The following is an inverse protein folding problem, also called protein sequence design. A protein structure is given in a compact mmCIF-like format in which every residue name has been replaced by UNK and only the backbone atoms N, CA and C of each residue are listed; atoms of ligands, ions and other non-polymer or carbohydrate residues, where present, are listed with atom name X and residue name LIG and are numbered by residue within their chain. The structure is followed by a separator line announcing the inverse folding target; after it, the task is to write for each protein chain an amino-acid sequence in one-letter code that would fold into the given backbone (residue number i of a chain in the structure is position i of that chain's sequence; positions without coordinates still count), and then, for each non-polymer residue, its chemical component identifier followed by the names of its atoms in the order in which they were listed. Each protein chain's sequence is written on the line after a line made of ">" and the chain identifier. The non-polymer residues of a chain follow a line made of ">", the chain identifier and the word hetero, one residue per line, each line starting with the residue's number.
data_IF_871509787278
#
_entry.id   IF_871509787278
#
_cell.length_a   1.000
_cell.length_b   1.000
_cell.length_c   1.000
_cell.angle_alpha   90.00
_cell.angle_beta   90.00
_cell.angle_gamma   90.00
#
_symmetry.space_group_name_H-M   'P 1'
#
loop_
_entity.id
_entity.type
_entity.pdbx_description
1 polymer ?
#
# COMPACT_ATOMS: atom_id res chain seq x y z
N UNK A 1 -8.58 15.21 2.25
CA UNK A 1 -9.57 16.48 3.13
C UNK A 1 -10.51 15.87 4.20
N UNK A 2 -11.84 15.14 4.31
CA UNK A 2 -12.07 15.34 5.11
C UNK A 2 -11.79 14.74 6.62
N UNK A 3 -11.16 13.42 6.55
CA UNK A 3 -9.97 13.34 7.99
C UNK A 3 -9.01 14.24 8.49
N UNK A 4 -8.17 15.26 7.40
CA UNK A 4 -7.53 16.11 7.85
C UNK A 4 -8.44 17.22 8.94
N UNK A 5 -9.59 17.28 7.84
CA UNK A 5 -10.16 18.49 8.71
C UNK A 5 -11.25 18.48 9.93
N UNK A 6 -11.24 17.09 10.21
CA UNK A 6 -11.54 16.71 11.02
C UNK A 6 -11.28 16.98 12.59
N UNK A 7 -9.38 16.84 12.10
CA UNK A 7 -8.29 17.09 12.92
C UNK A 7 -7.58 18.87 13.44
N UNK A 8 -8.85 19.36 12.25
CA UNK A 8 -8.17 20.90 11.90
C UNK A 8 -6.88 21.09 11.78
N UNK A 9 -6.22 20.30 10.57
CA UNK A 9 -4.82 20.56 9.70
C UNK A 9 -5.33 20.43 8.90
N UNK A 10 -4.75 21.24 7.64
CA UNK A 10 -4.25 20.88 5.87
C UNK A 10 -4.19 18.73 5.79
N UNK A 11 -4.34 18.40 4.86
CA UNK A 11 -4.16 16.92 4.56
C UNK A 11 -2.41 16.86 4.28
N UNK A 12 -1.76 18.10 3.69
CA UNK A 12 -0.44 18.14 3.78
C UNK A 12 0.27 17.86 5.47
N UNK A 13 -0.20 18.97 6.19
CA UNK A 13 0.11 18.59 7.36
C UNK A 13 -0.18 17.11 8.52
N UNK A 14 -0.92 17.20 8.12
CA UNK A 14 -1.97 15.44 8.50
C UNK A 14 -0.91 14.36 8.42
N UNK A 15 -0.13 14.56 6.86
CA UNK A 15 0.54 13.97 6.51
C UNK A 15 1.99 13.86 6.93
N UNK A 16 2.76 14.82 6.33
CA UNK A 16 3.87 15.04 6.11
C UNK A 16 4.84 15.91 8.18
N UNK A 17 4.01 16.42 8.78
CA UNK A 17 3.69 16.71 10.27
C UNK A 17 3.45 15.48 10.76
N UNK A 18 2.39 14.72 10.66
CA UNK A 18 2.14 13.90 11.75
C UNK A 18 1.92 12.66 11.42
N UNK A 19 1.84 12.10 10.58
CA UNK A 19 2.07 10.34 10.08
C UNK A 19 3.45 10.23 9.53
N UNK A 20 3.79 10.65 8.76
CA UNK A 20 5.12 10.08 8.40
C UNK A 20 5.95 9.89 8.77
N UNK A 21 6.26 11.14 10.44
CA UNK A 21 7.13 11.29 11.67
C UNK A 21 6.78 10.17 12.58
N UNK A 22 5.32 10.03 12.91
CA UNK A 22 5.23 8.81 13.44
C UNK A 22 5.53 7.39 12.98
N UNK A 23 5.42 7.32 12.05
CA UNK A 23 6.19 6.14 11.72
C UNK A 23 7.33 5.67 11.61
N UNK A 24 8.37 6.55 11.56
CA UNK A 24 9.98 7.31 11.28
C UNK A 24 10.10 6.83 9.98
N UNK A 25 8.81 7.25 8.78
CA UNK A 25 9.22 7.45 7.44
C UNK A 25 10.07 8.65 7.09
N UNK A 26 11.24 8.71 7.54
CA UNK A 26 12.10 10.16 7.11
C UNK A 26 12.01 10.84 5.23
N UNK A 27 12.03 9.16 4.64
CA UNK A 27 12.28 9.86 3.19
C UNK A 27 11.19 9.49 2.15
N UNK A 28 10.17 9.99 2.64
CA UNK A 28 8.50 10.11 2.32
C UNK A 28 8.41 11.19 2.40
N UNK A 29 7.27 11.68 1.41
CA UNK A 29 6.81 12.87 0.99
C UNK A 29 5.95 13.36 0.24
N UNK A 30 4.89 14.20 0.31
CA UNK A 30 3.95 14.53 -0.48
C UNK A 30 4.58 15.76 -1.82
N UNK A 31 5.21 16.34 -1.12
CA UNK A 31 6.26 17.50 -2.14
C UNK A 31 7.75 16.97 -1.52
N UNK A 32 8.18 16.35 -2.55
CA UNK A 32 10.08 16.32 -2.41
C UNK A 32 10.63 17.30 -2.22
N UNK A 33 11.63 17.60 -0.92
CA UNK A 33 12.34 18.48 -0.55
C UNK A 33 13.69 19.09 -1.72
N UNK A 34 14.08 20.59 -1.95
CA UNK A 34 14.50 20.46 -3.18
C UNK A 34 15.67 20.33 -2.83
N UNK A 35 16.82 19.87 -1.85
CA UNK A 35 17.75 19.26 -1.67
C UNK A 35 17.46 17.18 -1.54
N UNK A 36 16.24 16.94 -1.59
CA UNK A 36 16.48 15.40 -1.96
C UNK A 36 15.48 14.95 -3.34
N UNK A 37 15.73 16.30 -4.13
CA UNK A 37 15.57 16.44 -5.78
C UNK A 37 16.79 14.99 -7.06
N UNK A 38 17.54 15.26 -6.10
CA UNK A 38 18.48 13.75 -7.00
C UNK A 38 18.26 12.67 -6.29
N UNK A 39 17.45 12.80 -5.38
CA UNK A 39 16.78 11.46 -4.93
C UNK A 39 15.45 10.90 -5.47
N UNK A 40 15.06 11.71 -6.14
CA UNK A 40 13.97 11.52 -7.03
C UNK A 40 14.08 10.55 -8.51
N UNK A 41 13.78 9.50 -8.61
CA UNK A 41 14.01 8.96 -9.45
C UNK A 41 13.16 9.33 -11.13
N UNK A 42 13.76 9.33 -12.15
CA UNK A 42 12.95 9.61 -13.41
C UNK A 42 12.19 8.53 -13.53
N UNK A 43 10.92 8.55 -13.79
CA UNK A 43 9.70 8.11 -14.45
C UNK A 43 9.88 7.39 -15.87
N UNK A 44 9.50 6.18 -16.20
CA UNK A 44 9.94 6.20 -17.72
C UNK A 44 7.91 5.76 -18.37
N UNK A 45 7.75 6.51 -19.14
CA UNK A 45 6.04 6.38 -19.70
C UNK A 45 6.12 5.16 -20.84
N UNK A 46 5.08 5.19 -21.11
CA UNK A 46 4.85 3.92 -21.99
C UNK A 46 5.52 3.77 -23.76
N UNK A 47 5.91 5.25 -23.94
CA UNK A 47 7.18 5.45 -25.17
C UNK A 47 8.62 5.50 -24.60
N UNK A 48 8.96 5.29 -23.05
CA UNK A 48 10.05 5.48 -23.06
C UNK A 48 10.45 6.89 -22.44
N UNK A 49 9.93 7.72 -22.49
CA UNK A 49 9.95 9.53 -22.47
C UNK A 49 10.17 9.76 -20.43
N UNK A 50 11.33 10.19 -20.33
CA UNK A 50 11.28 10.83 -18.81
C UNK A 50 10.12 11.55 -18.27
N UNK A 51 9.14 11.19 -17.36
CA UNK A 51 8.50 11.54 -16.58
C UNK A 51 8.51 11.26 -15.33
N UNK A 52 7.82 13.14 -14.43
CA UNK A 52 7.49 12.60 -13.06
C UNK A 52 5.82 12.53 -12.99
N UNK A 53 5.31 12.48 -12.02
CA UNK A 53 4.21 12.42 -11.70
C UNK A 53 3.48 13.71 -11.82
N UNK A 54 2.38 13.95 -12.73
CA UNK A 54 1.74 14.90 -12.58
C UNK A 54 0.68 14.73 -11.73
N UNK A 55 0.56 16.10 -11.17
CA UNK A 55 -0.42 16.30 -9.85
C UNK A 55 -2.01 17.15 -10.53
N UNK A 56 -2.80 16.19 -10.08
CA UNK A 56 -4.01 17.05 -10.20
C UNK A 56 -4.91 17.22 -9.10
N UNK A 57 -6.26 17.86 -9.35
CA UNK A 57 -7.10 17.80 -7.68
C UNK A 57 -6.54 16.63 -7.34
N UNK A 58 -6.66 16.69 -5.87
CA UNK A 58 -6.48 15.56 -4.90
C UNK A 58 -5.51 14.31 -5.08
N UNK A 59 -4.21 14.89 -6.06
CA UNK A 59 -3.52 13.93 -6.39
C UNK A 59 -2.97 13.76 -5.29
N UNK A 60 -2.58 14.92 -4.08
CA UNK A 60 -1.75 14.37 -2.56
C UNK A 60 -2.84 13.02 -2.35
N UNK A 61 -3.99 13.13 -1.88
CA UNK A 61 -4.59 12.18 -1.41
C UNK A 61 -4.76 11.22 -2.29
N UNK A 62 -4.49 10.70 -3.30
CA UNK A 62 -5.06 9.80 -4.39
C UNK A 62 -3.37 9.10 -4.29
N UNK A 63 -2.95 9.72 -5.03
CA UNK A 63 -1.20 8.87 -5.63
C UNK A 63 -0.07 9.82 -5.01
N UNK A 64 -0.63 10.77 -3.95
CA UNK A 64 0.73 11.85 -3.85
C UNK A 64 2.79 11.78 -3.14
N UNK A 65 2.22 10.33 -2.85
CA UNK A 65 3.64 10.03 -1.83
C UNK A 65 4.65 9.37 -2.74
N UNK A 66 5.69 10.03 -2.37
CA UNK A 66 6.96 9.59 -3.14
C UNK A 66 7.90 9.24 -1.98
N UNK A 67 8.31 8.02 -1.81
CA UNK A 67 8.61 7.28 -1.00
C UNK A 67 10.29 5.76 -1.20
N UNK A 68 10.54 6.01 -0.37
CA UNK A 68 11.77 4.65 -0.65
C UNK A 68 11.67 3.26 0.02
N UNK A 69 12.03 2.18 -0.44
CA UNK A 69 11.72 0.75 -0.48
C UNK A 69 12.00 0.78 0.90
N UNK A 70 12.85 1.74 1.61
CA UNK A 70 13.29 0.99 3.07
C UNK A 70 12.25 2.00 4.01
N UNK A 71 11.97 3.20 3.74
CA UNK A 71 10.36 3.68 4.37
C UNK A 71 9.25 2.73 4.27
N UNK A 72 9.06 2.38 3.00
CA UNK A 72 7.51 1.74 2.69
C UNK A 72 7.87 0.55 3.44
N UNK A 73 9.12 -0.07 3.44
CA UNK A 73 9.00 -1.64 4.10
C UNK A 73 8.85 -1.34 5.71
N UNK A 74 9.55 -0.42 6.28
CA UNK A 74 9.06 0.18 7.08
C UNK A 74 7.69 0.22 7.63
N UNK A 75 6.73 0.66 7.19
CA UNK A 75 5.06 1.19 6.78
C UNK A 75 4.73 -0.43 6.50
N UNK A 76 5.14 -1.53 6.16
CA UNK A 76 4.83 -2.65 5.87
C UNK A 76 4.88 -3.49 7.38
N UNK A 77 6.26 -3.21 8.02
CA UNK A 77 6.15 -3.61 9.36
C UNK A 77 5.49 -2.99 10.55
N UNK A 78 5.23 -1.60 10.50
CA UNK A 78 3.95 -1.24 11.29
C UNK A 78 2.98 -1.94 11.07
N UNK A 79 2.12 -1.91 10.01
CA UNK A 79 1.28 -2.70 9.65
C UNK A 79 0.97 -4.25 10.44
N UNK A 80 2.12 -4.79 10.36
CA UNK A 80 2.13 -6.00 11.36
C UNK A 80 3.02 -5.72 12.35
N UNK A 81 2.47 -4.72 13.12
CA UNK A 81 2.86 -4.74 14.34
C UNK A 81 4.09 -4.99 14.88
N UNK A 82 5.16 -4.93 14.11
CA UNK A 82 6.68 -5.49 14.18
C UNK A 82 7.24 -4.30 14.33
N UNK A 83 6.96 -2.79 14.54
CA UNK A 83 7.52 -1.61 14.79
C UNK A 83 7.27 -1.39 16.49
N UNK A 84 8.13 -1.28 17.19
CA UNK A 84 7.78 -0.20 18.13
C UNK A 84 7.70 1.11 18.05
N UNK A 85 6.55 1.36 17.47
CA UNK A 85 6.10 3.09 17.19
C UNK A 85 6.81 3.70 18.58
N UNK A 86 7.41 4.42 19.00
CA UNK A 86 7.96 4.72 19.89
C UNK A 86 7.18 5.79 20.82
N UNK A 87 5.82 6.08 20.09
CA UNK A 87 5.40 7.33 20.64
C UNK A 87 4.00 6.88 20.89
N UNK A 88 2.96 6.13 20.14
CA UNK A 88 1.68 6.10 20.58
C UNK A 88 1.11 4.62 20.19
N UNK A 89 0.27 4.07 20.87
CA UNK A 89 -0.39 2.78 20.88
C UNK A 89 -2.03 3.22 19.96
N UNK A 90 -2.35 4.73 20.05
CA UNK A 90 -3.07 5.10 18.93
C UNK A 90 -2.72 4.86 18.00
N UNK A 91 -2.04 5.13 17.77
CA UNK A 91 -0.93 4.98 15.62
C UNK A 91 -1.13 3.39 15.44
N UNK A 92 -0.86 2.60 16.57
CA UNK A 92 -1.06 1.17 15.87
C UNK A 92 -2.18 1.20 15.92
N UNK A 93 -3.24 1.06 16.80
CA UNK A 93 -4.63 1.13 16.64
C UNK A 93 -5.15 1.65 15.29
N UNK A 94 -4.66 2.55 14.75
CA UNK A 94 -5.13 3.14 13.51
C UNK A 94 -5.10 2.21 12.51
N UNK A 95 -3.91 1.71 12.45
CA UNK A 95 -3.19 0.86 11.34
C UNK A 95 -3.68 -0.14 11.29
N UNK A 96 -4.16 -0.84 12.42
CA UNK A 96 -4.71 -2.30 12.19
C UNK A 96 -6.10 -1.25 12.20
N UNK A 97 -7.00 -0.69 12.66
CA UNK A 97 -8.01 -0.38 12.62
C UNK A 97 -8.01 -0.67 10.51
N UNK A 98 -7.50 0.07 9.55
CA UNK A 98 -7.19 -0.21 8.13
C UNK A 98 -7.23 -1.52 7.83
N UNK A 99 -7.55 -2.48 8.44
CA UNK A 99 -7.42 -4.00 8.24
C UNK A 99 -8.71 -4.41 8.35
N UNK A 100 -9.72 -4.13 8.77
CA UNK A 100 -11.00 -3.69 9.12
C UNK A 100 -11.80 -4.64 7.91
N UNK A 101 -12.61 -6.23 7.48
CA UNK A 101 -13.06 -5.91 6.19
C UNK A 101 -14.86 -5.58 6.27
N UNK A 102 -14.82 -4.99 5.23
CA UNK A 102 -16.39 -3.73 4.69
C UNK A 102 -16.61 -4.56 4.07
N UNK A 103 -16.14 -4.82 2.79
CA UNK A 103 -17.01 -5.33 1.77
C UNK A 103 -16.42 -6.52 1.06
N UNK A 104 -17.74 -7.59 0.55
CA UNK A 104 -16.87 -8.80 -0.83
C UNK A 104 -17.15 -8.27 -2.00
N UNK A 105 -16.22 -8.32 -2.71
CA UNK A 105 -15.99 -8.18 -4.42
C UNK A 105 -15.43 -9.83 -4.61
N UNK A 106 -16.03 -10.77 -5.17
CA UNK A 106 -15.53 -11.86 -5.50
C UNK A 106 -14.92 -12.54 -4.24
N UNK A 107 -13.50 -12.87 -4.32
CA UNK A 107 -13.41 -13.15 -3.51
C UNK A 107 -12.06 -12.48 -2.22
N UNK A 108 -12.01 -11.30 -3.22
CA UNK A 108 -11.33 -9.98 -2.06
C UNK A 108 -12.50 -9.86 -1.19
N UNK A 109 -11.95 -9.26 0.13
CA UNK A 109 -12.41 -8.53 1.10
C UNK A 109 -11.80 -6.92 1.12
N UNK A 110 -12.58 -6.33 0.94
CA UNK A 110 -12.20 -4.32 0.72
C UNK A 110 -11.82 -4.20 2.16
N UNK A 111 -10.83 -3.45 2.68
CA UNK A 111 -11.34 -3.02 4.28
C UNK A 111 -10.99 -1.70 3.60
N UNK A 112 -10.26 -0.65 4.47
CA UNK A 112 -10.06 0.83 4.55
C UNK A 112 -8.84 1.27 3.58
N UNK A 113 -8.83 1.00 2.10
CA UNK A 113 -7.69 0.65 0.60
C UNK A 113 -6.87 -0.42 1.24
N UNK A 114 -7.09 -1.38 1.75
CA UNK A 114 -6.83 -2.22 1.76
C UNK A 114 -7.15 -3.46 1.16
N UNK A 115 -7.03 -4.44 0.41
CA UNK A 115 -7.67 -5.51 -0.23
C UNK A 115 -6.78 -6.89 0.53
N UNK A 116 -7.52 -7.99 0.87
CA UNK A 116 -7.05 -8.74 1.53
C UNK A 116 -7.77 -10.00 1.06
N UNK A 117 -7.17 -11.33 0.35
CA UNK A 117 -7.33 -12.90 0.70
C UNK A 117 -7.13 -13.45 1.76
N UNK A 118 -7.69 -14.81 1.36
CA UNK A 118 -7.49 -15.42 2.56
C UNK A 118 -6.27 -16.49 2.55
N UNK A 119 -5.47 -16.65 3.87
CA UNK A 119 -3.98 -17.30 3.08
C UNK A 119 -3.92 -18.44 4.12
N UNK A 120 -3.36 -19.68 3.58
CA UNK A 120 -2.72 -19.36 2.02
C UNK A 120 -3.69 -19.04 0.44
N UNK A 121 -2.65 -17.85 0.12
CA UNK A 121 -3.55 -17.94 -1.40
C UNK A 121 -3.01 -18.52 -2.64
N UNK A 122 -3.88 -18.90 -3.48
CA UNK A 122 -3.41 -19.94 -5.30
C UNK A 122 -2.57 -17.97 -5.97
N UNK A 123 -1.89 -18.40 -6.54
CA UNK A 123 -1.71 -17.34 -7.75
C UNK A 123 -2.53 -16.91 -9.05
N UNK A 124 -3.13 -17.87 -8.97
CA UNK A 124 -4.94 -17.45 -9.97
C UNK A 124 -5.72 -16.57 -8.96
N UNK A 125 -5.87 -16.87 -7.93
CA UNK A 125 -6.81 -16.12 -6.67
C UNK A 125 -6.07 -14.78 -6.57
N UNK A 126 -4.97 -14.19 -6.46
CA UNK A 126 -4.02 -13.19 -6.28
C UNK A 126 -4.14 -12.38 -7.94
N UNK A 127 -4.00 -13.31 -8.80
CA UNK A 127 -4.25 -12.39 -10.24
C UNK A 127 -5.94 -11.57 -10.09
N UNK A 128 -6.29 -12.92 -10.41
CA UNK A 128 -7.99 -12.38 -10.00
C UNK A 128 -8.32 -11.12 -9.51
N UNK A 129 -7.84 -11.53 -8.20
CA UNK A 129 -8.38 -10.23 -7.40
C UNK A 129 -7.32 -8.73 -7.61
N UNK A 130 -6.31 -8.69 -8.47
CA UNK A 130 -5.68 -7.58 -8.76
C UNK A 130 -5.74 -7.12 -10.34
N UNK A 131 -7.34 -8.05 -10.67
CA UNK A 131 -7.22 -7.61 -11.98
C UNK A 131 -7.89 -6.27 -11.88
N UNK A 132 -7.98 -5.52 -13.05
CA UNK A 132 -8.60 -4.16 -13.27
C UNK A 132 -10.33 -4.81 -13.88
N UNK A 133 -10.42 -5.88 -13.90
CA UNK A 133 -12.28 -6.24 -14.33
C UNK A 133 -12.95 -5.90 -12.91
N UNK A 134 -12.07 -6.27 -11.65
CA UNK A 134 -12.63 -6.30 -10.64
C UNK A 134 -13.19 -4.54 -10.27
N UNK A 135 -12.17 -3.95 -10.85
CA UNK A 135 -13.61 -2.26 -10.66
C UNK A 135 -14.82 -2.79 -10.96
N UNK A 136 -15.39 -3.55 -11.24
CA UNK A 136 -16.90 -3.52 -12.06
C UNK A 136 -17.17 -4.63 -10.81
N UNK A 137 -16.77 -5.37 -10.26
CA UNK A 137 -17.73 -6.38 -9.55
C UNK A 137 -18.60 -5.94 -8.59
N UNK A 138 -19.37 -6.39 -8.44
CA UNK A 138 -20.40 -5.91 -7.30
C UNK A 138 -20.03 -6.68 -5.46
N UNK A 139 -20.01 -5.07 -5.19
CA UNK A 139 -19.49 -5.17 -3.49
C UNK A 139 -20.77 -5.59 -2.41
N UNK A 140 -20.71 -6.03 -1.90
CA UNK A 140 -21.72 -6.59 -1.20
C UNK A 140 -21.12 -6.81 0.64
N UNK A 141 -21.95 -5.59 1.53
CA UNK A 141 -21.49 -5.64 2.67
C UNK A 141 -21.46 -6.59 4.00
N UNK A 142 -20.27 -7.13 4.23
CA UNK A 142 -19.61 -8.02 5.34
C UNK A 142 -20.60 -6.76 7.61
N UNK A 143 -21.46 -7.63 7.22
CA UNK A 143 -22.17 -7.56 8.77
C UNK A 143 -22.82 -8.29 9.49
N UNK A 144 -21.76 -7.93 10.85
CA UNK A 144 -20.92 -6.95 11.12
C UNK A 144 -19.52 -6.78 9.93
N UNK A 145 -19.03 -5.80 10.11
CA UNK A 145 -17.81 -5.83 9.95
C UNK A 145 -16.87 -6.78 10.19
N UNK A 146 -15.69 -7.38 9.47
CA UNK A 146 -14.90 -8.22 9.96
C UNK A 146 -13.61 -7.66 10.65
N UNK A 147 -13.33 -8.17 11.81
CA UNK A 147 -12.46 -7.63 12.00
C UNK A 147 -11.09 -7.97 11.62
N UNK A 148 -10.16 -7.10 12.15
CA UNK A 148 -8.56 -7.52 11.24
C UNK A 148 -8.06 -8.69 11.57
N UNK A 149 -8.36 -9.18 10.39
CA UNK A 149 -6.98 -10.66 10.29
C UNK A 149 -5.76 -11.23 9.99
N UNK A 150 -5.55 -12.08 11.05
CA UNK A 150 -3.86 -12.16 10.99
C UNK A 150 -3.29 -13.12 9.52
N UNK A 151 -4.35 -14.07 9.27
CA UNK A 151 -4.18 -15.43 7.78
C UNK A 151 -4.87 -15.11 6.83
N UNK A 152 -4.04 -14.00 6.35
CA UNK A 152 -4.40 -13.19 5.32
C UNK A 152 -3.76 -12.36 4.12
N UNK A 153 -3.41 -12.59 3.12
CA UNK A 153 -2.71 -12.06 2.53
C UNK A 153 -3.25 -10.57 1.69
N UNK A 154 -2.68 -9.16 3.07
CA UNK A 154 -2.87 -7.83 2.53
C UNK A 154 -1.91 -7.26 1.28
N UNK A 155 -2.40 -6.90 0.10
CA UNK A 155 -1.75 -6.21 -0.37
C UNK A 155 -2.51 -4.80 -1.40
N UNK A 156 -1.82 -3.98 -1.55
CA UNK A 156 -2.46 -2.68 -2.42
C UNK A 156 -1.09 -2.66 -4.00
N UNK A 157 -1.76 -2.66 -5.44
CA UNK A 157 -1.12 -1.57 -6.17
C UNK A 157 -1.06 -0.55 -6.42
N UNK A 158 -0.14 0.21 -7.03
CA UNK A 158 -0.41 2.01 -7.25
C UNK A 158 0.62 1.83 -8.32
N UNK A 159 -0.39 2.35 -9.70
CA UNK A 159 0.69 3.27 -11.02
C UNK A 159 0.70 4.74 -10.77
N UNK A 160 1.42 4.95 -11.98
CA UNK A 160 1.37 6.40 -12.47
C UNK A 160 1.99 6.16 -13.90
N UNK A 161 1.97 7.30 -14.55
CA UNK A 161 2.32 7.31 -16.10
C UNK A 161 3.64 7.00 -16.39
N UNK A 162 4.41 6.99 -14.96
CA UNK A 162 6.13 6.25 -15.30
C UNK A 162 6.51 5.57 -13.97
N UNK A 163 5.59 5.34 -13.20
CA UNK A 163 6.13 4.74 -12.35
C UNK A 163 4.73 3.21 -11.95
N UNK A 164 5.59 2.15 -11.46
CA UNK A 164 5.12 1.08 -11.00
C UNK A 164 5.24 0.45 -9.46
N UNK A 165 4.21 0.62 -8.30
CA UNK A 165 4.34 -0.35 -7.18
C UNK A 165 3.59 -1.40 -7.13
N UNK A 166 3.59 -1.85 -6.17
CA UNK A 166 3.15 -3.22 -5.31
C UNK A 166 3.75 -3.52 -3.78
N UNK A 167 2.61 -3.46 -2.85
CA UNK A 167 3.14 -3.95 -1.67
C UNK A 167 1.94 -4.97 -1.00
N UNK A 168 3.00 -6.13 -0.71
CA UNK A 168 1.92 -7.15 0.12
C UNK A 168 2.27 -7.71 1.32
N UNK A 169 1.85 -8.14 2.09
CA UNK A 169 1.98 -8.65 3.70
C UNK A 169 0.96 -9.90 4.40
N UNK A 170 1.69 -10.65 4.86
CA UNK A 170 0.85 -12.10 5.71
C UNK A 170 1.20 -11.20 6.86
N UNK A 171 0.59 -11.06 8.07
CA UNK A 171 0.61 -10.35 9.52
C UNK A 171 1.22 -11.79 10.27
N UNK A 172 0.30 -12.90 10.18
CA UNK A 172 0.77 -14.06 10.71
C UNK A 172 1.47 -14.81 10.86
N UNK A 173 2.68 -14.18 9.24
CA UNK A 173 3.90 -15.00 8.67
C UNK A 173 4.77 -14.29 9.26
N UNK A 174 4.50 -12.66 9.66
CA UNK A 174 5.90 -11.97 9.59
C UNK A 174 6.21 -11.70 8.59
N UNK A 175 5.92 -11.57 6.90
CA UNK A 175 6.57 -11.51 5.66
C UNK A 175 5.96 -10.41 5.40
N UNK A 176 6.90 -9.88 4.61
CA UNK A 176 6.04 -8.80 3.85
C UNK A 176 6.89 -8.06 2.69
N UNK A 177 6.48 -7.47 0.90
CA UNK A 177 7.44 -7.29 0.38
C UNK A 177 6.96 -6.19 0.01
N UNK A 178 8.03 -4.94 -0.29
CA UNK A 178 7.80 -3.92 -1.51
C UNK A 178 8.45 -4.19 -2.61
N UNK A 179 7.56 -3.04 -3.70
CA UNK A 179 8.14 -3.37 -5.16
C UNK A 179 7.86 -2.15 -5.40
N UNK A 180 9.17 -1.13 -6.05
CA UNK A 180 8.98 -0.02 -6.34
C UNK A 180 9.92 0.20 -8.39
N UNK A 181 9.08 0.48 -9.29
CA UNK A 181 9.68 0.40 -9.97
C UNK A 181 9.31 1.55 -11.03
N UNK A 182 10.94 2.17 -11.82
CA UNK A 182 10.65 3.59 -12.19
C UNK A 182 9.44 3.43 -13.70
N UNK A 183 9.01 2.16 -13.96
CA UNK A 183 8.47 2.19 -15.21
C UNK A 183 6.81 1.57 -14.73
N UNK A 184 5.48 1.53 -15.38
CA UNK A 184 4.22 1.29 -14.99
C UNK A 184 4.43 -0.36 -15.95
N UNK A 185 4.77 -0.91 -15.45
CA UNK A 185 4.97 -1.89 -16.01
C UNK A 185 3.43 -3.57 -15.45
N UNK A 186 2.95 -4.53 -15.94
CA UNK A 186 1.95 -5.13 -15.47
C UNK A 186 2.28 -5.60 -14.25
N UNK A 187 0.59 -4.78 -13.71
CA UNK A 187 0.49 -5.62 -12.42
C UNK A 187 0.27 -7.30 -12.17
N UNK A 188 0.20 -8.35 -13.09
CA UNK A 188 0.41 -9.12 -12.80
C UNK A 188 1.63 -9.82 -12.77
N UNK A 189 2.42 -9.44 -13.39
CA UNK A 189 3.95 -9.73 -13.71
C UNK A 189 4.14 -9.14 -11.61
N UNK A 190 3.56 -8.24 -11.24
CA UNK A 190 4.79 -7.56 -10.02
C UNK A 190 3.70 -8.72 -9.00
N UNK A 191 2.14 -8.54 -8.79
CA UNK A 191 1.69 -9.94 -7.89
C UNK A 191 2.31 -11.20 -8.37
N UNK A 192 2.76 -11.67 -9.75
CA UNK A 192 3.37 -12.91 -9.87
C UNK A 192 4.90 -13.16 -9.15
N UNK A 193 5.79 -12.07 -8.91
CA UNK A 193 6.94 -12.22 -8.86
C UNK A 193 6.95 -12.01 -7.32
N UNK A 194 5.88 -11.04 -6.65
CA UNK A 194 5.72 -11.08 -5.42
C UNK A 194 5.36 -12.37 -4.59
N UNK A 195 4.55 -12.80 -5.25
CA UNK A 195 4.17 -14.32 -4.81
C UNK A 195 5.07 -15.66 -4.73
N UNK A 196 5.58 -15.09 -5.96
CA UNK A 196 7.26 -15.92 -5.80
C UNK A 196 8.32 -15.93 -4.66
N UNK A 197 8.28 -15.07 -4.59
CA UNK A 197 9.21 -14.54 -3.61
C UNK A 197 8.59 -14.83 -2.05
N UNK A 198 7.51 -14.24 -1.46
CA UNK A 198 6.58 -14.26 0.07
C UNK A 198 6.62 -16.26 -0.09
N UNK A 199 6.38 -16.63 -1.11
CA UNK A 199 6.07 -18.22 -1.34
C UNK A 199 7.38 -19.21 -1.02
N UNK A 200 8.67 -18.19 -1.65
CA UNK A 200 9.81 -19.09 -1.32
C UNK A 200 10.31 -19.10 -0.32
N UNK A 201 9.86 -18.01 1.06
CA UNK A 201 10.33 -17.83 3.03
C UNK A 201 9.43 -18.74 3.64
N UNK A 202 8.33 -19.58 2.75
CA UNK A 202 8.04 -20.98 3.66
C UNK A 202 8.68 -22.10 3.82
N UNK A 203 9.44 -21.95 2.94
CA UNK A 203 10.19 -23.17 2.42
C UNK A 203 9.61 -24.42 1.54
N UNK A 204 9.94 -24.76 0.67
CA UNK A 204 9.70 -26.35 -0.48
C UNK A 204 8.76 -26.99 0.70
N UNK A 205 7.62 -27.27 0.51
CA UNK A 205 6.73 -28.40 0.94
C UNK A 205 6.96 -29.17 0.07
#
# INVERSE_FOLDING_TARGET
>A
MIAAKSLGVSYEDAIEKTLLPQLGMHHSYLKVPADQMENYAWGYNKKDEPVHVNMEILGNEAYGIKTTSSDLLRYVQANMGQLKLDANAKMQQALTATHTGYFKSGEITQDLMWEQLPYPVSLPNLLTGNDMAMTKSVATPIVPPLPPQENVWINKTGSTNGFGAYIAFVPAKKMGIVMLANKNYSIDQRVTVAYKILSSLEGNK
#
